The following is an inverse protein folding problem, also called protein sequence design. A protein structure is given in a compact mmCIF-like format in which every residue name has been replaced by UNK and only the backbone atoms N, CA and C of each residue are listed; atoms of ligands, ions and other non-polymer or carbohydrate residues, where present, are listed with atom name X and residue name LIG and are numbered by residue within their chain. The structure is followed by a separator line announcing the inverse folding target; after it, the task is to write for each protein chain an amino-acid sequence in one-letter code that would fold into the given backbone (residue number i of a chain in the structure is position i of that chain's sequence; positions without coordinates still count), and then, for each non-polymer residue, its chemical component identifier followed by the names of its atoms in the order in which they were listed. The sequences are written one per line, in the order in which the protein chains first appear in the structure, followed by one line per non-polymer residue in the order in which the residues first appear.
data_IF_506210767045
#
_entry.id   IF_506210767045
#
_cell.length_a   1.000
_cell.length_b   1.000
_cell.length_c   1.000
_cell.angle_alpha   90.00
_cell.angle_beta   90.00
_cell.angle_gamma   90.00
#
_symmetry.space_group_name_H-M   'P 1'
#
loop_
_entity.id
_entity.type
_entity.pdbx_description
1 polymer ?
#
# COMPACT_ATOMS: atom_id res chain seq x y z
N UNK A 1 -17.86 -8.98 25.74
CA UNK A 1 -16.01 -8.27 25.11
C UNK A 1 -15.71 -7.67 25.78
N UNK A 2 -14.35 -7.37 26.76
CA UNK A 2 -13.61 -6.82 27.30
C UNK A 2 -13.28 -5.36 27.14
N UNK A 3 -13.23 -4.58 27.70
CA UNK A 3 -12.49 -3.03 27.05
C UNK A 3 -11.04 -2.98 26.81
N UNK A 4 -10.60 -4.01 27.40
CA UNK A 4 -8.93 -4.07 26.66
C UNK A 4 -8.99 -5.09 25.01
N UNK A 5 -9.99 -6.13 25.24
CA UNK A 5 -9.99 -6.51 23.63
C UNK A 5 -10.23 -5.58 22.56
N UNK A 6 -11.37 -4.55 22.77
CA UNK A 6 -11.64 -3.35 21.81
C UNK A 6 -9.81 -2.57 21.27
N UNK A 7 -9.72 -2.16 22.53
CA UNK A 7 -8.43 -1.39 22.34
C UNK A 7 -7.41 -2.15 21.33
N UNK A 8 -6.99 -3.63 21.43
CA UNK A 8 -6.37 -3.97 21.09
C UNK A 8 -6.57 -4.56 19.42
N UNK A 9 -7.75 -4.37 19.13
CA UNK A 9 -7.98 -4.81 17.83
C UNK A 9 -8.03 -3.76 17.27
N UNK A 10 -8.60 -1.84 17.93
CA UNK A 10 -8.15 -0.80 16.58
C UNK A 10 -7.07 -0.64 17.28
N UNK A 11 -6.03 -0.91 17.82
CA UNK A 11 -4.44 -1.01 17.40
C UNK A 11 -4.08 -1.74 16.15
N UNK A 12 -4.38 -2.64 16.44
CA UNK A 12 -3.99 -3.93 15.24
C UNK A 12 -4.80 -3.63 14.53
N UNK A 13 -6.23 -2.79 13.75
CA UNK A 13 -6.17 -2.15 12.94
C UNK A 13 -5.33 -1.10 12.21
N UNK A 14 -5.39 0.22 13.01
CA UNK A 14 -4.48 0.90 12.92
C UNK A 14 -3.26 0.72 12.18
N UNK A 15 -2.91 -0.35 12.65
CA UNK A 15 -1.22 -0.64 12.56
C UNK A 15 -0.92 -1.55 10.85
N UNK A 16 -2.54 -2.27 10.51
CA UNK A 16 -2.57 -2.39 8.83
C UNK A 16 -2.80 -1.66 8.16
N UNK A 17 -3.98 -0.83 8.41
CA UNK A 17 -4.16 0.53 7.93
C UNK A 17 -2.96 1.67 7.45
N UNK A 18 -1.94 1.88 8.38
CA UNK A 18 -0.85 2.62 8.08
C UNK A 18 0.44 1.87 7.32
N UNK A 19 0.51 0.06 7.52
CA UNK A 19 1.36 -0.65 6.53
C UNK A 19 0.69 -0.45 5.70
N UNK A 20 -0.53 -0.57 4.56
CA UNK A 20 -1.20 -0.52 3.27
C UNK A 20 -0.93 0.99 2.77
N UNK A 21 -1.10 2.18 3.54
CA UNK A 21 -1.11 3.20 3.33
C UNK A 21 0.60 3.52 2.71
N UNK A 22 1.31 3.13 3.95
CA UNK A 22 3.20 3.29 3.53
C UNK A 22 3.19 2.43 2.05
N UNK A 23 2.55 1.42 1.66
CA UNK A 23 2.94 0.60 0.47
C UNK A 23 2.57 1.56 -0.46
N UNK A 24 1.52 1.65 -0.46
CA UNK A 24 0.81 2.09 -1.43
C UNK A 24 1.33 3.74 -1.94
N UNK A 25 1.87 4.35 -0.90
CA UNK A 25 2.68 5.68 -1.05
C UNK A 25 3.91 5.37 -1.30
N UNK A 26 4.39 4.38 -1.22
CA UNK A 26 5.94 3.73 -1.63
C UNK A 26 5.66 4.00 -3.53
N UNK A 27 4.64 2.69 -3.51
CA UNK A 27 4.54 2.15 -4.95
C UNK A 27 4.37 3.71 -5.71
N UNK A 28 3.02 4.49 -5.23
CA UNK A 28 2.86 5.99 -6.51
C UNK A 28 4.14 6.64 -6.33
N UNK A 29 5.09 6.79 -5.59
CA UNK A 29 6.36 7.05 -5.54
C UNK A 29 7.58 6.80 -6.56
N UNK A 30 7.50 5.34 -6.62
CA UNK A 30 8.21 4.62 -7.41
C UNK A 30 7.95 4.66 -9.00
N UNK A 31 6.43 4.68 -8.82
CA UNK A 31 5.89 4.66 -10.29
C UNK A 31 5.89 6.18 -10.84
N UNK A 32 6.27 7.04 -10.23
CA UNK A 32 6.59 8.46 -10.38
C UNK A 32 7.76 8.68 -11.14
N UNK A 33 8.59 8.02 -10.32
CA UNK A 33 10.40 8.28 -10.62
C UNK A 33 10.02 7.42 -12.29
N UNK A 34 9.09 6.58 -12.69
CA UNK A 34 9.85 5.96 -14.12
C UNK A 34 10.72 5.18 -14.25
N UNK A 35 11.48 4.61 -13.31
CA UNK A 35 12.84 3.70 -13.17
C UNK A 35 12.77 2.30 -13.48
N UNK A 36 11.34 1.95 -12.45
CA UNK A 36 11.32 0.65 -12.11
C UNK A 36 10.17 0.03 -12.86
N UNK A 37 10.51 -1.36 -13.45
CA UNK A 37 9.14 -2.02 -13.91
C UNK A 37 7.82 -1.86 -12.67
N UNK A 38 6.45 -2.44 -13.16
CA UNK A 38 5.88 -2.95 -12.24
C UNK A 38 5.96 -3.87 -11.25
N UNK A 39 6.49 -5.13 -11.80
CA UNK A 39 7.21 -6.21 -11.09
C UNK A 39 8.22 -5.65 -9.69
N UNK A 40 9.06 -4.89 -10.05
CA UNK A 40 9.97 -4.35 -9.43
C UNK A 40 9.19 -3.83 -8.33
N UNK A 41 8.45 -2.72 -8.46
CA UNK A 41 7.46 -2.12 -7.94
C UNK A 41 6.37 -2.30 -6.66
N UNK A 42 5.70 -4.23 -7.87
CA UNK A 42 5.37 -5.04 -6.70
C UNK A 42 5.97 -5.62 -5.39
N UNK A 43 7.75 -5.94 -6.10
CA UNK A 43 8.67 -6.89 -5.03
C UNK A 43 8.96 -5.51 -3.69
N UNK A 44 9.38 -4.40 -4.08
CA UNK A 44 9.52 -3.18 -3.14
C UNK A 44 8.38 -2.80 -2.45
N UNK A 45 7.21 -2.83 -3.02
CA UNK A 45 6.30 -2.10 -1.86
C UNK A 45 4.84 -3.40 -1.19
N UNK A 46 5.97 -4.33 -1.68
CA UNK A 46 4.91 -5.91 -0.98
C UNK A 46 3.56 -5.61 -1.22
N UNK A 47 2.98 -5.02 -2.74
CA UNK A 47 1.55 -4.73 -3.40
C UNK A 47 1.68 -5.98 -3.86
N UNK A 48 0.69 -6.45 -4.36
CA UNK A 48 0.51 -7.40 -5.30
C UNK A 48 0.52 -6.75 -6.72
N UNK A 49 0.96 -7.64 -8.05
CA UNK A 49 1.04 -6.46 -9.14
C UNK A 49 -0.12 -5.88 -9.59
N UNK A 50 -1.72 -6.70 -9.70
CA UNK A 50 -2.63 -6.46 -10.06
C UNK A 50 -2.86 -4.35 -9.58
N UNK A 51 -2.44 -4.34 -8.21
CA UNK A 51 -2.19 -2.96 -7.29
C UNK A 51 -1.81 -1.97 -7.78
N UNK A 52 -0.45 -2.59 -8.34
CA UNK A 52 0.62 -1.95 -8.93
C UNK A 52 0.20 -1.14 -10.12
N UNK A 53 -0.46 -2.11 -11.02
CA UNK A 53 -1.10 -1.57 -12.50
C UNK A 53 -2.29 -0.93 -12.10
N UNK A 54 -2.79 -0.97 -11.38
CA UNK A 54 -4.35 -0.40 -10.75
C UNK A 54 -4.23 1.55 -10.55
N UNK A 55 -2.71 1.22 -9.74
CA UNK A 55 -2.29 2.44 -8.97
C UNK A 55 -1.37 3.31 -10.27
N UNK A 56 -0.79 2.72 -11.43
CA UNK A 56 -0.26 3.21 -12.66
C UNK A 56 -1.37 3.79 -13.31
N UNK A 57 -2.92 3.10 -13.55
CA UNK A 57 -3.91 3.73 -14.64
C UNK A 57 -4.68 4.79 -13.73
N UNK A 58 -4.76 5.04 -12.63
CA UNK A 58 -5.19 5.56 -11.88
C UNK A 58 -4.12 6.99 -12.40
N UNK A 59 -3.16 7.01 -11.84
CA UNK A 59 -1.81 8.22 -12.41
C UNK A 59 -1.91 9.08 -13.49
N UNK A 60 -2.32 7.61 -14.33
CA UNK A 60 -2.22 8.11 -16.05
C UNK A 60 -3.78 8.64 -16.11
N UNK A 61 -4.48 8.30 -15.50
CA UNK A 61 -6.20 9.02 -15.91
C UNK A 61 -5.89 10.54 -14.71
N UNK A 62 -4.83 11.32 -14.55
CA UNK A 62 -5.44 12.31 -14.28
C UNK A 62 -3.94 13.50 -14.79
#
# INVERSE_FOLDING_TARGET
MTLQMQYQEKFEQGIEQGREQSSRQSALRMIKAGKLSPEEIAMYSGLPMEQVLDLEKELRSV
#
